data_IF_334509519347
#
_entry.id   IF_334509519347
#
_cell.length_a   1.000
_cell.length_b   1.000
_cell.length_c   1.000
_cell.angle_alpha   90.00
_cell.angle_beta   90.00
_cell.angle_gamma   90.00
#
_symmetry.space_group_name_H-M   'P 1'
#
loop_
_entity.id
_entity.type
_entity.pdbx_description
1 polymer ?
#
# COMPACT_ATOMS: atom_id res chain seq x y z
N UNK A 1 -14.93 -9.43 -17.78
CA UNK A 1 -15.54 -10.59 -17.39
C UNK A 1 -16.81 -10.58 -17.02
N UNK A 2 -17.32 -12.31 -17.47
CA UNK A 2 -18.84 -12.61 -17.49
C UNK A 2 -19.71 -11.18 -16.87
N UNK A 3 -20.01 -10.26 -15.92
CA UNK A 3 -20.75 -8.99 -15.47
C UNK A 3 -19.96 -7.85 -16.26
N UNK A 4 -19.19 -7.70 -16.81
CA UNK A 4 -18.66 -6.57 -18.10
C UNK A 4 -17.89 -5.63 -17.01
N UNK A 5 -17.51 -5.79 -16.11
CA UNK A 5 -16.93 -4.60 -15.26
C UNK A 5 -15.33 -4.79 -15.34
N UNK A 6 -14.76 -3.72 -15.70
CA UNK A 6 -13.08 -3.58 -15.86
C UNK A 6 -12.82 -3.61 -14.16
N UNK A 7 -11.84 -4.02 -13.99
CA UNK A 7 -10.58 -3.83 -12.29
C UNK A 7 -10.33 -2.44 -12.67
N UNK A 8 -9.96 -1.45 -13.51
CA UNK A 8 -9.64 -0.35 -13.59
C UNK A 8 -10.80 0.60 -12.69
N UNK A 9 -12.13 -0.09 -12.04
CA UNK A 9 -13.23 0.62 -11.26
C UNK A 9 -12.81 0.18 -9.90
N UNK A 10 -11.99 -0.64 -10.20
CA UNK A 10 -12.09 -1.08 -7.96
C UNK A 10 -10.62 -0.31 -7.70
N UNK A 11 -11.05 0.76 -6.88
CA UNK A 11 -10.30 1.48 -5.98
C UNK A 11 -10.43 0.84 -4.29
N UNK A 12 -9.24 -0.08 -3.63
CA UNK A 12 -9.81 -0.61 -2.08
C UNK A 12 -9.94 0.25 -1.64
N UNK A 13 -10.66 -0.12 -0.32
CA UNK A 13 -10.28 0.33 0.66
C UNK A 13 -9.51 0.34 1.91
N UNK A 14 -9.02 1.13 2.24
CA UNK A 14 -8.31 0.83 3.69
C UNK A 14 -6.80 1.16 3.90
N UNK A 15 -6.23 1.78 2.72
CA UNK A 15 -4.99 2.59 2.49
C UNK A 15 -3.85 1.84 3.07
N UNK A 16 -3.71 0.87 2.78
CA UNK A 16 -2.47 -0.19 3.17
C UNK A 16 -1.54 -0.42 1.85
N UNK A 17 -0.29 -0.95 1.96
CA UNK A 17 0.98 -1.30 1.03
C UNK A 17 0.23 -2.34 -0.14
N UNK A 18 -0.65 -3.73 1.06
CA UNK A 18 -1.18 -4.57 0.28
C UNK A 18 -1.94 -4.69 -0.95
N UNK A 19 -2.90 -3.21 -0.70
CA UNK A 19 -3.89 -3.42 -1.33
C UNK A 19 -3.40 -2.43 -2.77
N UNK A 20 -1.90 -1.53 -2.58
CA UNK A 20 -1.35 -0.56 -3.33
C UNK A 20 -0.46 -1.80 -4.53
N UNK A 21 0.06 -2.95 -3.86
CA UNK A 21 0.07 -3.62 -4.65
C UNK A 21 -0.68 -4.95 -5.84
N UNK A 22 -2.09 -5.17 -5.14
CA UNK A 22 -2.87 -5.34 -5.72
C UNK A 22 -3.36 -4.75 -7.02
N UNK A 23 -3.47 -3.35 -6.83
CA UNK A 23 -3.99 -2.56 -8.07
C UNK A 23 -2.84 -2.24 -9.15
N UNK A 24 -1.33 -2.37 -8.67
CA UNK A 24 -0.64 -2.22 -9.46
C UNK A 24 0.18 -4.02 -9.90
N UNK A 25 -0.17 -4.45 -9.51
CA UNK A 25 -0.24 -6.42 -10.29
C UNK A 25 -1.31 -6.76 -11.13
N UNK A 26 -2.25 -6.30 -10.75
CA UNK A 26 -3.65 -6.99 -11.14
C UNK A 26 -4.06 -5.81 -12.32
N UNK A 27 -4.07 -4.37 -11.92
CA UNK A 27 -4.31 -3.45 -13.30
C UNK A 27 -5.30 -2.87 -12.71
N UNK A 28 -5.22 -3.17 -11.48
CA UNK A 28 -6.19 -1.60 -10.72
C UNK A 28 -6.47 -0.56 -10.75
N UNK A 29 -7.95 0.07 -10.55
CA UNK A 29 -7.82 1.76 -11.01
C UNK A 29 -7.21 2.60 -9.72
N UNK A 30 -7.03 2.26 -8.67
CA UNK A 30 -6.02 2.88 -7.59
C UNK A 30 -6.30 2.38 -6.22
N UNK A 31 -5.43 3.11 -5.07
CA UNK A 31 -5.32 2.31 -4.07
C UNK A 31 -5.67 3.79 -2.93
N UNK A 32 -6.88 3.64 -1.61
CA UNK A 32 -7.29 4.27 -0.83
C UNK A 32 -5.52 5.20 -0.34
N UNK A 33 -5.62 6.32 0.22
CA UNK A 33 -4.43 6.73 1.73
C UNK A 33 -5.02 7.71 2.42
N UNK A 34 -4.44 7.61 3.61
CA UNK A 34 -5.04 7.96 4.87
C UNK A 34 -3.41 8.95 5.58
N UNK A 35 -2.90 10.25 5.42
CA UNK A 35 -2.28 10.73 5.39
C UNK A 35 -2.45 11.41 7.15
N UNK A 36 -1.86 10.84 7.99
CA UNK A 36 -1.93 11.68 9.16
C UNK A 36 -3.19 10.57 10.31
N UNK A 37 -3.57 9.71 9.72
CA UNK A 37 -4.48 8.74 10.72
C UNK A 37 -4.81 7.50 10.61
N UNK A 38 -4.28 6.47 11.61
CA UNK A 38 -4.51 4.91 11.34
C UNK A 38 -2.81 4.57 11.08
N UNK A 39 -1.75 5.93 11.36
CA UNK A 39 -0.50 5.86 11.38
C UNK A 39 -0.01 4.23 12.59
N UNK A 40 0.79 3.52 12.53
CA UNK A 40 1.81 3.45 11.51
C UNK A 40 1.04 2.41 10.43
N UNK A 41 0.26 2.23 10.81
CA UNK A 41 -0.65 0.84 10.10
C UNK A 41 -0.93 1.58 8.15
N UNK A 42 -1.02 2.18 7.78
CA UNK A 42 -1.52 2.98 6.71
C UNK A 42 -0.31 3.51 5.60
N UNK A 43 -0.33 4.14 4.58
CA UNK A 43 0.28 5.03 3.70
C UNK A 43 1.41 3.93 2.92
N UNK A 44 2.95 4.25 2.83
CA UNK A 44 3.49 3.89 1.58
C UNK A 44 4.90 3.44 2.53
N UNK A 45 6.03 3.52 1.73
CA UNK A 45 7.23 3.70 2.21
C UNK A 45 7.93 4.56 2.54
N UNK A 46 8.99 4.83 3.71
CA UNK A 46 8.98 6.14 3.79
C UNK A 46 9.64 6.79 3.00
N UNK A 47 10.29 6.79 1.57
CA UNK A 47 11.09 7.04 0.85
C UNK A 47 10.21 7.40 -0.56
N UNK A 48 8.64 6.91 -0.85
CA UNK A 48 7.78 6.61 -1.65
C UNK A 48 6.71 7.92 -1.04
N UNK A 49 7.38 9.34 -2.30
CA UNK A 49 6.53 10.37 -2.66
C UNK A 49 4.87 9.89 -3.11
N UNK A 50 4.34 10.96 -3.04
CA UNK A 50 2.98 11.16 -3.58
C UNK A 50 3.07 12.35 -4.60
N UNK A 51 3.00 11.62 -6.45
CA UNK A 51 3.46 13.11 -7.57
C UNK A 51 2.40 12.71 -8.20
N UNK A 52 1.57 14.19 -8.23
CA UNK A 52 1.01 14.19 -9.03
C UNK A 52 -0.35 12.87 -8.99
N UNK A 53 -1.15 13.02 -7.43
CA UNK A 53 -1.62 11.40 -7.24
C UNK A 53 -1.55 10.55 -7.53
N UNK A 54 0.16 10.44 -7.81
CA UNK A 54 0.25 8.54 -7.82
C UNK A 54 1.64 8.83 -6.93
N UNK A 55 1.81 6.89 -7.26
CA UNK A 55 3.39 6.63 -5.91
C UNK A 55 3.66 5.69 -6.71
N UNK A 56 5.50 5.47 -7.05
CA UNK A 56 5.77 4.11 -7.34
C UNK A 56 6.11 3.00 -6.12
N UNK A 57 5.88 1.80 -6.53
CA UNK A 57 5.70 0.55 -6.22
C UNK A 57 7.70 0.04 -6.03
N UNK A 58 8.12 0.24 -4.88
CA UNK A 58 9.49 0.19 -4.74
C UNK A 58 9.78 -1.19 -5.16
N UNK A 59 10.94 -1.32 -5.53
CA UNK A 59 11.57 -2.80 -6.39
C UNK A 59 12.09 -3.24 -4.69
N UNK A 60 11.76 -4.08 -4.02
CA UNK A 60 11.85 -4.91 -2.94
C UNK A 60 11.10 -6.14 -2.97
N UNK A 61 11.63 -7.29 -1.78
CA UNK A 61 11.05 -8.46 -1.97
C UNK A 61 9.64 -8.28 -1.00
N UNK A 62 8.39 -8.66 -1.43
CA UNK A 62 7.40 -8.64 -0.51
C UNK A 62 6.15 -7.61 -0.47
N UNK A 63 5.79 -7.26 0.49
CA UNK A 63 4.81 -6.41 0.43
C UNK A 63 5.84 -4.73 0.54
N UNK A 64 7.01 -4.91 1.22
CA UNK A 64 7.90 -3.71 1.33
C UNK A 64 7.31 -3.01 2.76
N UNK A 65 7.00 -3.70 3.76
CA UNK A 65 6.73 -3.56 5.11
C UNK A 65 8.15 -2.76 5.35
N UNK A 66 8.80 -3.35 5.41
CA UNK A 66 10.30 -3.24 5.74
C UNK A 66 10.62 -1.73 5.52
N UNK A 67 10.39 -1.01 4.60
CA UNK A 67 10.51 0.16 4.20
C UNK A 67 10.13 1.06 4.81
N UNK A 68 9.11 0.88 5.64
CA UNK A 68 8.65 1.66 6.29
C UNK A 68 8.77 1.59 7.82
N UNK A 69 9.54 2.17 8.37
CA UNK A 69 10.43 1.59 9.49
C UNK A 69 9.63 2.14 10.50
N UNK A 70 8.36 3.06 11.25
CA UNK A 70 8.13 3.43 12.52
C UNK A 70 7.01 1.92 12.49
N UNK A 71 6.64 1.52 11.01
CA UNK A 71 5.26 0.05 10.81
C UNK A 71 6.33 -1.11 11.42
N UNK A 72 7.44 -1.08 11.26
CA UNK A 72 8.30 -2.52 11.63
C UNK A 72 8.91 -2.45 12.71
N UNK A 73 9.02 -1.16 13.39
CA UNK A 73 9.09 -1.06 15.06
C UNK A 73 8.19 -2.30 15.62
N UNK A 74 7.07 -1.81 15.54
CA UNK A 74 5.36 -2.91 15.70
C UNK A 74 6.10 -3.80 15.69
N UNK A 75 6.21 -4.70 13.87
CA UNK A 75 6.01 -5.72 14.36
C UNK A 75 7.35 -6.65 14.53
N UNK A 76 8.52 -5.53 14.85
CA UNK A 76 9.86 -6.44 15.57
C UNK A 76 9.08 -6.61 17.05
N UNK A 77 8.84 -5.55 17.50
CA UNK A 77 8.45 -5.63 19.07
C UNK A 77 7.28 -6.89 19.28
N UNK A 78 6.41 -6.99 18.26
CA UNK A 78 5.12 -8.42 18.15
C UNK A 78 5.80 -10.10 18.28
N UNK A 79 7.16 -9.72 16.91
CA UNK A 79 7.57 -11.00 16.35
C UNK A 79 9.16 -11.67 17.40
N UNK A 80 9.74 -10.70 17.92
CA UNK A 80 10.87 -10.58 18.81
C UNK A 80 11.31 -10.85 19.87
N UNK A 81 9.94 -11.13 20.39
CA UNK A 81 9.63 -11.19 22.41
C UNK A 81 9.81 -12.48 22.19
#
# INVERSE_FOLDING_TARGET
DENGWSRRRCVPHGGHQFALHIVAGLGGGGNESYPGIFEPFGGFADNTPVEEGMVRIPDVPGIGIELKSELMKVYRALVED
#
